data_IF_401044353147
#
_entry.id   IF_401044353147
#
_cell.length_a   1.000
_cell.length_b   1.000
_cell.length_c   1.000
_cell.angle_alpha   90.00
_cell.angle_beta   90.00
_cell.angle_gamma   90.00
#
_symmetry.space_group_name_H-M   'P 1'
#
loop_
_entity.id
_entity.type
_entity.pdbx_description
1 polymer ?
#
# COMPACT_ATOMS: atom_id res chain seq x y z
N UNK A 1 -25.53 -25.62 -2.89
CA UNK A 1 -24.08 -26.26 -3.36
C UNK A 1 -23.49 -26.18 -2.54
N UNK A 2 -22.61 -26.94 -2.63
CA UNK A 2 -21.17 -27.11 -1.01
C UNK A 2 -19.84 -26.38 -1.61
N UNK A 3 -19.32 -25.20 -0.84
CA UNK A 3 -18.72 -24.25 -1.43
C UNK A 3 -17.42 -25.15 -1.37
N UNK A 4 -16.85 -25.36 -2.76
CA UNK A 4 -14.99 -25.49 -2.60
C UNK A 4 -14.10 -24.62 -2.22
N UNK A 5 -14.36 -23.80 -1.42
CA UNK A 5 -13.57 -22.70 -0.90
C UNK A 5 -12.91 -23.59 0.78
N UNK A 6 -11.63 -22.96 0.97
CA UNK A 6 -11.05 -24.01 2.02
C UNK A 6 -11.71 -22.82 3.18
N UNK A 7 -11.87 -23.57 4.64
CA UNK A 7 -12.57 -23.33 5.80
C UNK A 7 -12.16 -21.78 6.05
N UNK A 8 -10.54 -21.31 5.80
CA UNK A 8 -10.07 -20.21 6.34
C UNK A 8 -10.94 -18.71 5.28
N UNK A 9 -11.40 -19.50 3.68
CA UNK A 9 -11.91 -18.02 3.23
C UNK A 9 -13.08 -18.18 3.21
N UNK A 10 -14.35 -18.97 3.70
CA UNK A 10 -15.60 -19.14 3.80
C UNK A 10 -15.93 -18.38 4.46
N UNK A 11 -16.95 -17.41 3.71
CA UNK A 11 -17.36 -16.26 4.31
C UNK A 11 -16.54 -14.22 4.42
N UNK A 12 -15.68 -14.38 3.96
CA UNK A 12 -14.70 -13.16 3.54
C UNK A 12 -15.63 -12.67 2.66
N UNK A 13 -16.35 -11.42 3.08
CA UNK A 13 -16.53 -10.55 2.25
C UNK A 13 -15.65 -9.13 2.41
N UNK A 14 -14.77 -8.57 1.34
CA UNK A 14 -14.42 -7.39 1.24
C UNK A 14 -15.65 -6.14 1.12
N UNK A 15 -15.47 -5.19 2.19
CA UNK A 15 -16.61 -4.25 2.22
C UNK A 15 -15.32 -3.45 1.48
N UNK A 16 -15.79 -3.24 0.14
CA UNK A 16 -14.81 -1.79 -0.23
C UNK A 16 -15.39 -0.22 -0.24
N UNK A 17 -14.94 0.10 0.74
CA UNK A 17 -16.07 1.44 1.04
C UNK A 17 -15.48 2.30 -0.46
N UNK A 18 -14.29 2.30 -1.13
CA UNK A 18 -13.50 3.68 -1.63
C UNK A 18 -14.43 3.49 -2.77
N UNK A 19 -14.05 2.60 -3.46
CA UNK A 19 -15.28 1.88 -4.62
C UNK A 19 -16.33 2.42 -4.64
N UNK A 20 -17.36 1.98 -3.17
CA UNK A 20 -18.29 2.65 -3.37
C UNK A 20 -19.05 4.32 -2.98
N UNK A 21 -17.78 4.75 -2.01
CA UNK A 21 -17.65 5.78 -2.46
C UNK A 21 -17.30 6.63 -3.31
N UNK A 22 -16.73 6.03 -4.13
CA UNK A 22 -16.18 7.22 -5.45
C UNK A 22 -17.28 6.76 -6.64
N UNK A 23 -18.11 5.73 -6.25
CA UNK A 23 -19.43 5.25 -7.07
C UNK A 23 -20.53 6.51 -6.77
N UNK A 24 -19.99 6.86 -5.64
CA UNK A 24 -21.57 8.01 -5.28
C UNK A 24 -20.70 9.34 -5.27
N UNK A 25 -20.05 9.72 -5.49
CA UNK A 25 -18.79 10.80 -5.84
C UNK A 25 -19.45 11.27 -7.38
N UNK A 26 -19.84 10.01 -8.48
CA UNK A 26 -19.64 9.71 -9.72
C UNK A 26 -21.17 10.16 -10.02
N UNK A 27 -22.10 9.52 -9.46
CA UNK A 27 -23.52 9.71 -9.29
C UNK A 27 -23.71 10.88 -8.93
N UNK A 28 -23.11 11.81 -7.81
CA UNK A 28 -23.65 13.23 -7.82
C UNK A 28 -23.06 13.94 -8.46
N UNK A 29 -21.79 13.99 -9.50
CA UNK A 29 -21.52 14.84 -10.25
C UNK A 29 -22.50 14.74 -11.93
N UNK A 30 -22.91 13.79 -12.21
CA UNK A 30 -23.84 13.89 -13.17
C UNK A 30 -25.39 14.40 -12.44
N UNK A 31 -25.61 14.13 -11.39
CA UNK A 31 -26.87 14.74 -11.03
C UNK A 31 -26.51 16.56 -10.94
N UNK A 32 -25.56 16.95 -10.34
CA UNK A 32 -25.68 18.22 -10.02
C UNK A 32 -24.56 19.17 -10.31
N UNK A 33 -23.26 18.39 -11.22
CA UNK A 33 -22.77 19.43 -12.49
C UNK A 33 -21.34 18.70 -12.18
N UNK A 34 -20.31 18.09 -12.72
CA UNK A 34 -18.65 18.16 -12.49
C UNK A 34 -18.09 19.08 -11.19
N UNK A 35 -18.45 20.32 -11.83
CA UNK A 35 -17.81 21.43 -11.18
C UNK A 35 -18.12 21.49 -10.02
N UNK A 36 -19.62 21.20 -9.54
CA UNK A 36 -20.04 21.04 -7.73
C UNK A 36 -19.11 19.90 -7.00
N UNK A 37 -18.83 19.30 -7.49
CA UNK A 37 -18.42 17.92 -6.91
C UNK A 37 -16.76 17.54 -7.20
N UNK A 38 -15.92 17.73 -5.98
CA UNK A 38 -14.62 17.14 -5.63
C UNK A 38 -14.25 15.73 -5.79
N UNK A 39 -14.11 15.02 -6.21
CA UNK A 39 -13.77 13.53 -6.36
C UNK A 39 -12.22 13.10 -6.12
N UNK A 40 -12.34 13.30 -4.34
CA UNK A 40 -10.78 12.65 -4.03
C UNK A 40 -10.40 11.65 -3.41
N UNK A 41 -11.41 9.98 -3.62
CA UNK A 41 -11.54 9.03 -3.08
C UNK A 41 -10.45 7.89 -3.78
N UNK A 42 -10.01 8.23 -4.98
CA UNK A 42 -8.85 7.39 -5.60
C UNK A 42 -8.01 8.40 -5.60
N UNK A 43 -6.74 7.52 -5.82
CA UNK A 43 -5.44 8.01 -5.59
C UNK A 43 -5.30 8.71 -7.08
N UNK A 44 -5.76 9.08 -7.92
CA UNK A 44 -5.69 9.53 -9.15
C UNK A 44 -6.14 11.15 -9.43
N UNK A 45 -4.82 11.58 -10.41
CA UNK A 45 -4.68 13.09 -10.79
C UNK A 45 -5.84 13.14 -12.09
N UNK A 46 -6.51 13.87 -11.79
CA UNK A 46 -7.09 14.13 -13.21
C UNK A 46 -6.59 15.85 -13.55
N UNK A 47 -6.58 15.97 -14.83
CA UNK A 47 -6.58 17.29 -15.08
C UNK A 47 -8.14 18.17 -15.33
N UNK A 48 -8.04 19.51 -15.71
CA UNK A 48 -9.54 19.89 -15.20
C UNK A 48 -10.50 19.79 -16.30
N UNK A 49 -10.86 18.87 -17.25
CA UNK A 49 -11.35 17.97 -18.34
C UNK A 49 -11.56 16.68 -17.60
N UNK A 50 -11.10 16.55 -16.39
CA UNK A 50 -11.36 14.86 -15.96
C UNK A 50 -10.74 13.67 -16.48
N UNK A 51 -9.92 13.79 -17.43
CA UNK A 51 -8.97 12.58 -17.62
C UNK A 51 -7.82 12.59 -17.04
N UNK A 52 -7.41 11.34 -17.03
CA UNK A 52 -6.56 10.75 -16.00
C UNK A 52 -5.30 11.42 -17.05
N UNK A 53 -4.37 11.90 -15.56
CA UNK A 53 -2.67 12.43 -15.57
C UNK A 53 -2.07 11.27 -15.77
N UNK A 54 -0.77 11.30 -16.92
CA UNK A 54 -0.07 10.35 -17.11
C UNK A 54 1.35 11.01 -17.54
N UNK A 55 2.31 10.65 -16.92
CA UNK A 55 3.68 10.88 -17.07
C UNK A 55 3.89 10.81 -18.63
N UNK A 56 4.46 11.78 -19.98
CA UNK A 56 4.11 11.46 -20.84
C UNK A 56 5.26 11.09 -21.05
N UNK A 57 6.95 10.96 -20.25
CA UNK A 57 8.03 10.88 -20.98
C UNK A 57 7.76 9.22 -20.19
N UNK A 58 7.29 8.26 -19.22
CA UNK A 58 6.66 7.07 -19.19
C UNK A 58 6.21 6.28 -19.85
N UNK A 59 5.15 6.78 -20.97
CA UNK A 59 4.36 6.66 -21.92
C UNK A 59 5.08 6.86 -23.48
N UNK A 60 5.90 7.28 -23.31
CA UNK A 60 6.94 7.73 -24.22
C UNK A 60 8.34 6.60 -24.50
N UNK A 61 8.96 6.26 -23.65
CA UNK A 61 9.29 4.74 -23.49
C UNK A 61 8.96 3.96 -23.21
N UNK A 62 7.84 3.46 -22.57
CA UNK A 62 7.12 2.49 -22.56
C UNK A 62 6.15 1.94 -23.95
N UNK A 63 6.37 3.01 -24.66
CA UNK A 63 6.37 2.90 -26.41
C UNK A 63 7.36 2.42 -27.30
N UNK A 64 8.61 2.47 -26.91
CA UNK A 64 9.85 2.37 -27.11
C UNK A 64 10.31 1.07 -27.63
N UNK A 65 9.88 0.26 -26.26
CA UNK A 65 10.50 -0.65 -25.84
C UNK A 65 10.35 -1.63 -26.58
N UNK A 66 11.04 -2.83 -27.03
CA UNK A 66 11.28 -3.76 -28.35
C UNK A 66 9.72 -4.68 -28.17
N UNK A 67 9.25 -5.61 -28.91
CA UNK A 67 8.35 -6.49 -28.41
C UNK A 67 8.49 -7.64 -27.67
N UNK A 68 10.16 -7.89 -27.79
CA UNK A 68 10.78 -8.89 -26.69
C UNK A 68 10.81 -8.28 -25.66
N UNK A 69 10.99 -7.09 -25.26
CA UNK A 69 11.25 -6.22 -24.13
C UNK A 69 9.54 -6.81 -22.88
N UNK A 70 8.44 -6.21 -24.14
CA UNK A 70 7.38 -6.27 -23.64
C UNK A 70 6.81 -7.70 -23.04
N UNK A 71 7.25 -8.84 -23.90
CA UNK A 71 6.69 -10.25 -23.84
C UNK A 71 7.64 -10.78 -22.87
N UNK A 72 8.80 -10.35 -22.30
CA UNK A 72 9.94 -10.97 -22.04
C UNK A 72 9.47 -11.53 -20.40
N UNK A 73 10.26 -12.33 -19.97
CA UNK A 73 10.32 -12.86 -18.32
C UNK A 73 11.15 -11.77 -17.57
N UNK A 74 11.07 -11.55 -16.77
CA UNK A 74 11.61 -10.89 -15.94
C UNK A 74 12.10 -11.40 -15.07
N UNK A 75 14.16 -11.21 -14.66
CA UNK A 75 14.34 -11.75 -13.40
C UNK A 75 13.85 -11.83 -12.36
N UNK A 76 13.78 -13.57 -11.17
CA UNK A 76 12.80 -13.09 -10.32
C UNK A 76 12.76 -12.23 -9.01
N UNK A 77 13.70 -11.21 -8.92
CA UNK A 77 13.99 -9.82 -8.14
C UNK A 77 13.93 -8.97 -8.96
N UNK A 78 13.77 -8.79 -10.55
CA UNK A 78 13.29 -7.56 -11.34
C UNK A 78 14.54 -7.56 -12.16
N UNK A 79 14.61 -6.71 -12.92
CA UNK A 79 15.38 -5.87 -14.15
C UNK A 79 16.80 -5.28 -13.04
N UNK A 80 17.60 -5.89 -13.41
CA UNK A 80 18.79 -5.08 -12.49
C UNK A 80 18.82 -3.50 -12.58
N UNK A 81 18.84 -2.66 -13.87
CA UNK A 81 18.60 -1.55 -13.79
C UNK A 81 17.39 -0.58 -13.40
N UNK A 82 16.42 -1.53 -13.77
CA UNK A 82 15.38 -1.27 -12.32
C UNK A 82 15.35 -0.60 -11.04
N UNK A 83 16.54 -2.19 -10.72
CA UNK A 83 16.56 -2.45 -9.22
C UNK A 83 17.05 -0.51 -8.72
N UNK A 84 18.55 -0.59 -9.58
CA UNK A 84 19.51 0.12 -9.33
C UNK A 84 18.86 1.42 -9.23
N UNK A 85 17.91 1.84 -9.66
CA UNK A 85 17.28 3.47 -10.94
C UNK A 85 16.27 3.21 -9.65
N UNK A 86 15.62 2.60 -9.03
CA UNK A 86 14.86 2.20 -7.95
C UNK A 86 15.39 2.61 -6.69
N UNK A 87 16.55 2.33 -6.40
CA UNK A 87 17.46 2.19 -5.25
C UNK A 87 18.10 3.80 -5.15
N UNK A 88 18.48 4.20 -5.99
CA UNK A 88 19.25 5.91 -6.71
C UNK A 88 18.08 6.94 -6.53
N UNK A 89 16.49 6.29 -6.81
CA UNK A 89 15.28 7.39 -6.74
C UNK A 89 15.09 7.72 -5.51
N UNK A 90 15.02 6.79 -4.71
CA UNK A 90 15.00 6.42 -3.02
C UNK A 90 16.10 7.10 -2.33
N UNK A 91 17.10 6.91 -2.32
CA UNK A 91 17.88 7.74 -1.75
C UNK A 91 18.63 8.82 -2.15
N UNK A 92 18.69 9.14 -3.29
CA UNK A 92 19.19 9.94 -3.58
C UNK A 92 20.87 9.99 -3.47
N UNK A 93 21.14 11.25 -2.97
CA UNK A 93 22.70 11.37 -2.23
C UNK A 93 22.87 10.89 -1.08
N UNK A 94 21.75 10.48 0.20
CA UNK A 94 21.53 10.06 1.18
C UNK A 94 21.35 8.77 1.84
N UNK A 95 22.49 7.87 0.36
CA UNK A 95 22.20 6.66 0.66
C UNK A 95 23.00 5.98 2.10
N UNK A 96 21.95 5.49 3.12
CA UNK A 96 22.77 5.03 4.40
C UNK A 96 23.64 3.94 4.26
N UNK A 97 24.75 3.57 5.31
CA UNK A 97 25.45 2.69 5.36
C UNK A 97 24.47 1.66 5.85
N UNK A 98 24.80 0.45 5.54
CA UNK A 98 24.19 -0.70 5.65
C UNK A 98 24.01 -1.53 4.63
N UNK A 99 23.43 -2.70 4.71
CA UNK A 99 22.37 -3.49 3.47
C UNK A 99 21.52 -3.18 2.93
N UNK A 100 21.72 -2.58 1.83
CA UNK A 100 20.69 -2.13 1.05
C UNK A 100 20.18 -3.08 -0.05
N UNK A 101 19.04 -3.88 -0.73
CA UNK A 101 18.68 -4.70 -1.47
C UNK A 101 17.12 -4.24 -1.91
N UNK A 102 16.95 -3.94 -3.84
CA UNK A 102 16.00 -4.22 -3.64
C UNK A 102 15.32 -5.06 -4.61
N UNK A 103 13.98 -5.30 -4.40
CA UNK A 103 12.91 -6.67 -5.24
C UNK A 103 11.94 -6.02 -5.88
N UNK A 104 11.68 -6.31 -7.02
CA UNK A 104 10.43 -5.54 -7.81
C UNK A 104 9.24 -6.67 -7.12
N UNK A 105 8.04 -6.08 -6.74
CA UNK A 105 6.93 -6.94 -6.63
C UNK A 105 5.83 -6.32 -7.17
N UNK A 106 4.55 -7.13 -6.92
CA UNK A 106 3.70 -7.44 -7.93
C UNK A 106 2.53 -5.86 -6.88
N UNK A 107 3.00 -4.90 -7.59
CA UNK A 107 2.90 -3.00 -7.24
C UNK A 107 3.22 -3.09 -5.27
N UNK A 108 2.98 -2.12 -5.00
CA UNK A 108 3.21 -1.72 -3.34
C UNK A 108 2.42 -2.65 -2.75
N UNK A 109 1.24 -3.20 -2.95
CA UNK A 109 0.16 -4.22 -2.50
C UNK A 109 1.45 -5.23 -1.84
N UNK A 110 2.06 -6.18 -3.50
CA UNK A 110 2.69 -6.73 -3.09
C UNK A 110 4.18 -7.02 -2.05
N UNK A 111 4.89 -5.86 -2.27
CA UNK A 111 5.61 -5.42 -1.06
C UNK A 111 5.35 -5.75 0.01
N UNK A 112 4.24 -4.80 0.75
CA UNK A 112 3.36 -4.55 1.54
C UNK A 112 3.09 -6.28 2.27
N UNK A 113 2.40 -7.30 1.39
CA UNK A 113 2.49 -8.46 1.88
C UNK A 113 3.68 -9.07 1.76
N UNK A 114 4.82 -8.92 1.06
CA UNK A 114 5.65 -9.77 1.46
C UNK A 114 6.76 -9.12 2.78
N UNK A 115 6.88 -7.66 2.74
CA UNK A 115 7.32 -7.53 4.18
C UNK A 115 6.51 -7.88 5.35
N UNK A 116 4.88 -7.94 5.86
CA UNK A 116 4.58 -8.85 6.60
C UNK A 116 4.83 -10.16 6.45
N UNK A 117 4.47 -10.78 5.63
CA UNK A 117 4.60 -12.55 5.72
C UNK A 117 6.34 -13.22 6.01
N UNK A 118 7.60 -12.17 5.63
CA UNK A 118 8.48 -12.48 6.18
C UNK A 118 9.38 -11.90 7.13
N UNK A 119 8.63 -11.03 7.93
CA UNK A 119 9.23 -10.33 8.89
C UNK A 119 8.44 -10.90 10.08
N UNK A 120 7.21 -11.49 10.29
CA UNK A 120 6.66 -11.48 11.26
C UNK A 120 6.08 -13.10 11.28
N UNK A 121 5.43 -13.41 12.54
CA UNK A 121 4.87 -15.09 12.58
C UNK A 121 3.52 -15.20 12.85
N UNK A 122 3.40 -15.88 12.02
CA UNK A 122 1.45 -16.26 12.12
C UNK A 122 1.08 -16.19 13.40
N UNK A 123 0.00 -14.96 13.58
CA UNK A 123 -0.13 -14.70 15.12
C UNK A 123 0.19 -13.80 15.82
N UNK A 124 1.58 -12.99 15.21
CA UNK A 124 1.80 -11.72 15.36
C UNK A 124 0.95 -10.52 14.97
N UNK A 125 1.30 -9.51 15.69
CA UNK A 125 0.85 -8.16 15.73
C UNK A 125 1.50 -7.54 14.77
N UNK A 126 0.99 -6.00 13.57
CA UNK A 126 1.47 -5.63 13.09
C UNK A 126 0.89 -3.80 13.45
N UNK A 127 1.77 -3.32 13.73
CA UNK A 127 1.77 -1.93 14.28
C UNK A 127 1.25 -1.03 13.44
N UNK A 128 0.67 -0.29 12.71
CA UNK A 128 0.05 1.09 11.91
C UNK A 128 -0.54 2.32 12.99
N UNK A 129 -0.84 3.55 12.69
CA UNK A 129 -1.71 4.31 13.11
C UNK A 129 -2.93 3.80 12.87
N UNK A 130 -3.88 4.57 13.68
CA UNK A 130 -5.39 4.86 13.36
C UNK A 130 -5.60 4.84 11.69
N UNK A 131 -4.93 6.05 11.14
CA UNK A 131 -5.07 6.36 9.74
C UNK A 131 -4.31 5.58 9.06
N UNK A 132 -5.17 4.53 8.26
CA UNK A 132 -4.20 3.31 7.43
C UNK A 132 -5.23 2.94 6.46
N UNK A 133 -4.31 2.88 4.89
CA UNK A 133 -4.55 1.70 4.21
C UNK A 133 -5.82 0.75 4.60
N UNK A 134 -7.49 1.20 4.17
CA UNK A 134 -7.90 -0.32 4.81
C UNK A 134 -7.22 -1.42 4.26
N UNK A 135 -6.63 -2.17 2.84
CA UNK A 135 -5.92 -3.35 2.70
C UNK A 135 -5.07 -3.73 3.87
N UNK A 136 -4.53 -3.02 4.49
CA UNK A 136 -3.38 -3.42 5.65
C UNK A 136 -4.21 -4.58 6.50
N UNK A 137 -5.03 -4.57 6.90
CA UNK A 137 -6.17 -5.54 7.35
C UNK A 137 -6.33 -6.80 6.70
N UNK A 138 -6.68 -6.79 5.94
CA UNK A 138 -6.69 -7.96 4.96
C UNK A 138 -5.49 -8.76 4.73
N UNK A 139 -4.44 -7.67 4.06
CA UNK A 139 -2.91 -8.61 4.15
C UNK A 139 -2.71 -9.39 5.96
N UNK A 140 -2.93 -8.64 6.56
CA UNK A 140 -2.59 -9.18 7.92
C UNK A 140 -3.59 -10.86 8.04
N UNK A 141 -4.86 -10.46 7.96
CA UNK A 141 -6.19 -10.95 8.17
C UNK A 141 -5.46 -12.53 7.36
N UNK A 142 -5.28 -12.51 6.33
CA UNK A 142 -5.17 -13.62 5.16
C UNK A 142 -3.50 -13.94 5.37
N UNK A 143 -2.22 -13.21 6.25
CA UNK A 143 -1.35 -14.06 6.23
C UNK A 143 -1.54 -14.59 7.60
N UNK A 144 -2.42 -14.50 8.15
CA UNK A 144 -2.54 -15.08 9.80
C UNK A 144 -2.29 -13.92 10.85
N UNK A 145 -2.32 -12.45 10.37
CA UNK A 145 -1.59 -11.63 11.19
C UNK A 145 -2.66 -10.82 11.66
N UNK A 146 -2.19 -10.33 12.77
CA UNK A 146 -3.31 -9.09 13.41
C UNK A 146 -2.91 -7.59 13.36
N UNK A 147 -3.69 -6.90 12.61
CA UNK A 147 -3.25 -5.37 12.74
C UNK A 147 -3.70 -4.52 13.90
N UNK A 148 -3.11 -4.13 14.74
CA UNK A 148 -3.29 -3.21 15.55
C UNK A 148 -2.94 -1.98 15.50
N UNK A 149 -3.81 -0.63 16.02
CA UNK A 149 -3.16 0.72 15.48
C UNK A 149 -2.74 1.59 17.15
N UNK A 150 -2.20 2.34 16.73
CA UNK A 150 -2.10 3.43 18.07
C UNK A 150 -2.45 5.39 17.22
N UNK A 151 -2.97 6.19 18.09
CA UNK A 151 -3.46 7.08 18.04
C UNK A 151 -2.64 7.98 16.92
N UNK A 152 -2.75 8.40 15.93
CA UNK A 152 -1.61 9.05 15.40
C UNK A 152 -1.38 10.73 15.85
N UNK A 153 -2.28 11.46 15.97
CA UNK A 153 -2.19 12.55 16.52
C UNK A 153 -2.57 13.01 17.85
N UNK A 154 -2.12 13.30 18.63
CA UNK A 154 -1.97 13.71 20.06
C UNK A 154 -3.46 14.69 20.02
N UNK A 155 -4.40 15.55 21.14
CA UNK A 155 -5.17 16.91 21.47
C UNK A 155 -4.92 17.67 20.78
N UNK A 156 -3.54 18.02 20.12
CA UNK A 156 -2.59 19.22 19.86
C UNK A 156 -2.78 18.85 18.16
N UNK A 157 -3.37 17.51 17.55
CA UNK A 157 -2.24 17.41 16.42
C UNK A 157 -1.27 17.42 15.93
N UNK A 158 -0.03 17.07 16.98
CA UNK A 158 0.97 16.55 16.89
C UNK A 158 0.74 15.18 16.94
N UNK A 159 1.84 14.79 16.43
CA UNK A 159 2.11 13.20 16.38
C UNK A 159 2.62 12.68 17.15
N UNK A 160 1.26 12.08 17.78
CA UNK A 160 1.75 11.00 19.30
C UNK A 160 2.65 10.18 19.71
N UNK A 161 3.86 11.02 20.16
CA UNK A 161 4.69 10.17 20.15
C UNK A 161 4.99 9.12 21.35
N UNK A 162 4.16 9.50 22.43
CA UNK A 162 3.70 8.65 23.56
C UNK A 162 2.97 7.23 23.28
N UNK A 163 1.47 7.53 22.59
CA UNK A 163 0.89 6.17 22.21
C UNK A 163 1.90 5.24 20.79
N UNK A 164 2.57 5.93 20.39
CA UNK A 164 3.58 5.12 19.60
C UNK A 164 4.42 4.17 20.33
N UNK A 165 5.00 4.72 21.15
CA UNK A 165 6.20 4.48 21.77
C UNK A 165 5.18 3.53 22.16
N UNK A 166 4.67 3.73 23.74
CA UNK A 166 3.44 2.86 24.43
C UNK A 166 3.40 1.49 23.85
N UNK A 167 2.83 2.14 22.43
CA UNK A 167 2.00 0.63 21.70
C UNK A 167 3.97 -0.36 20.85
N UNK A 168 4.80 0.07 20.62
CA UNK A 168 6.04 -0.15 20.21
C UNK A 168 6.67 -1.30 21.61
N UNK A 169 6.53 -0.37 22.47
CA UNK A 169 6.79 -0.85 23.84
C UNK A 169 6.11 -2.19 24.32
N UNK A 170 4.66 -2.25 23.85
CA UNK A 170 3.76 -3.45 24.38
C UNK A 170 3.86 -4.78 22.85
N UNK A 171 4.79 -4.35 22.43
CA UNK A 171 4.22 -5.53 21.13
C UNK A 171 6.02 -5.99 21.24
N UNK A 172 6.97 -4.96 21.35
CA UNK A 172 8.29 -5.91 21.85
C UNK A 172 8.28 -6.72 23.06
N UNK A 173 7.05 -6.28 24.10
CA UNK A 173 7.27 -7.97 24.96
C UNK A 173 6.21 -8.80 24.98
N UNK A 174 5.89 -8.95 23.91
CA UNK A 174 4.73 -9.80 23.47
C UNK A 174 5.45 -10.88 22.44
N UNK A 175 6.57 -9.97 21.60
CA UNK A 175 7.03 -10.96 19.99
C UNK A 175 8.47 -10.67 20.03
N UNK A 176 8.72 -11.27 19.12
CA UNK A 176 10.49 -11.33 18.52
C UNK A 176 10.28 -10.09 17.86
N UNK A 177 9.65 -9.99 16.85
CA UNK A 177 9.26 -8.67 15.39
C UNK A 177 8.65 -7.72 16.12
N UNK A 178 8.95 -6.94 15.53
CA UNK A 178 7.48 -5.55 15.79
C UNK A 178 8.13 -5.30 13.96
N UNK A 179 6.51 -5.52 13.43
CA UNK A 179 6.74 -4.78 12.42
C UNK A 179 5.49 -3.36 12.63
N UNK A 180 5.82 -2.55 11.51
CA UNK A 180 5.34 -1.52 11.96
C UNK A 180 5.28 -0.60 10.71
N UNK A 181 3.92 -1.18 9.87
CA UNK A 181 2.97 -0.46 8.37
C UNK A 181 3.44 1.14 8.50
N UNK A 182 3.59 1.42 7.44
CA UNK A 182 3.42 3.16 6.96
C UNK A 182 2.23 3.49 7.28
N UNK A 183 2.29 4.84 7.94
CA UNK A 183 1.36 5.99 7.73
C UNK A 183 1.63 6.49 6.57
N UNK A 184 -0.24 6.12 5.96
CA UNK A 184 -0.43 7.26 4.66
C UNK A 184 -0.94 8.69 5.03
N UNK A 185 0.12 9.57 5.50
CA UNK A 185 -0.77 10.88 5.38
C UNK A 185 -0.47 11.47 3.99
#
# INVERSE_FOLDING_TARGET
MTSVAAKHAKGKKLKDVIFVTAGQAQADAKENGRENVVNGTLGAIHDEEGNLVFLKTVKEEYLSLSDSEHVGYAPIAGIPDFLCAAEKECFGNFRPEGHIRSIATAGGTGGIHHLIHNYTEPGDEVLTADWYWGAYRVICSDTGRTLVTYSLFDEHNNFNHEAFQNRVNELAAKQTNVEIGRAHV
#
